data_IF_001605718820
#
_entry.id   IF_001605718820
#
_cell.length_a   1.000
_cell.length_b   1.000
_cell.length_c   1.000
_cell.angle_alpha   90.00
_cell.angle_beta   90.00
_cell.angle_gamma   90.00
#
_symmetry.space_group_name_H-M   'P 1'
#
loop_
_entity.id
_entity.type
_entity.pdbx_description
1 polymer ?
#
# COMPACT_ATOMS: atom_id res chain seq x y z
N UNK A 1 1.79 15.05 -9.82
CA UNK A 1 3.43 15.64 -10.36
C UNK A 1 3.45 14.58 -11.65
N UNK A 2 4.41 14.62 -12.96
CA UNK A 2 4.89 14.10 -13.66
C UNK A 2 6.37 14.02 -13.94
N UNK A 3 7.05 13.14 -13.88
CA UNK A 3 8.49 12.83 -14.02
C UNK A 3 8.53 13.15 -15.48
N UNK A 4 9.60 13.28 -15.96
CA UNK A 4 10.41 13.41 -17.35
C UNK A 4 11.46 12.69 -17.68
N UNK A 5 11.59 11.84 -18.29
CA UNK A 5 13.41 10.84 -18.78
C UNK A 5 13.20 11.10 -20.31
N UNK A 6 14.52 11.50 -20.48
CA UNK A 6 14.29 12.52 -22.06
C UNK A 6 16.05 11.35 -22.06
N UNK A 7 15.58 10.77 -23.74
CA UNK A 7 16.94 9.92 -24.29
C UNK A 7 17.35 10.49 -24.90
N UNK A 8 18.76 10.52 -25.50
CA UNK A 8 19.58 10.96 -26.59
C UNK A 8 19.55 10.15 -27.35
N UNK A 9 19.25 10.53 -28.92
CA UNK A 9 19.13 9.71 -29.74
C UNK A 9 20.12 10.31 -30.57
N UNK A 10 20.52 9.27 -31.72
CA UNK A 10 21.91 9.53 -32.71
C UNK A 10 21.33 11.24 -33.73
N UNK A 11 21.78 11.73 -33.64
CA UNK A 11 21.86 13.33 -34.16
C UNK A 11 21.56 14.63 -33.56
N UNK A 12 21.56 14.76 -32.16
CA UNK A 12 21.16 15.64 -31.31
C UNK A 12 19.05 16.00 -30.83
N UNK A 13 19.19 14.97 -31.62
CA UNK A 13 17.13 14.87 -31.11
C UNK A 13 17.62 13.76 -29.48
N UNK A 14 16.36 14.11 -29.28
CA UNK A 14 16.06 13.01 -27.98
C UNK A 14 14.49 12.95 -28.00
N UNK A 15 14.33 11.64 -27.37
CA UNK A 15 13.13 11.08 -26.88
C UNK A 15 12.44 11.47 -25.49
N UNK A 16 11.22 11.82 -25.56
CA UNK A 16 10.74 12.83 -24.19
C UNK A 16 9.74 11.31 -23.80
N UNK A 17 10.23 10.82 -22.32
CA UNK A 17 8.85 9.89 -21.96
C UNK A 17 8.17 10.71 -20.94
N UNK A 18 7.14 10.83 -20.75
CA UNK A 18 6.22 11.32 -19.63
C UNK A 18 6.29 10.39 -18.40
N UNK A 19 6.59 10.07 -17.04
CA UNK A 19 6.32 9.46 -16.12
C UNK A 19 5.36 9.70 -14.97
N UNK A 20 4.23 9.19 -15.25
CA UNK A 20 2.91 9.59 -13.94
C UNK A 20 3.28 8.97 -12.72
N UNK A 21 3.02 10.37 -11.85
CA UNK A 21 3.60 10.57 -10.48
C UNK A 21 2.11 10.37 -9.81
N UNK A 22 1.84 9.12 -8.42
CA UNK A 22 0.93 9.59 -8.08
C UNK A 22 -0.93 9.76 -8.12
N UNK A 23 -1.38 9.61 -9.49
CA UNK A 23 -2.30 9.19 -9.97
C UNK A 23 -3.28 8.93 -9.68
N UNK A 24 -4.64 8.95 -9.65
CA UNK A 24 -6.01 8.15 -9.15
C UNK A 24 -5.82 7.01 -10.19
N UNK A 25 -6.13 5.74 -10.11
CA UNK A 25 -6.77 4.79 -10.94
C UNK A 25 -8.54 4.68 -10.35
N UNK A 26 -9.07 4.20 -11.67
CA UNK A 26 -10.28 4.20 -11.32
C UNK A 26 -11.01 3.69 -10.30
N UNK A 27 -9.79 2.67 -9.76
CA UNK A 27 -10.68 2.02 -8.23
C UNK A 27 -9.72 2.71 -6.93
N UNK A 28 -9.26 3.90 -7.19
CA UNK A 28 -8.46 4.70 -6.43
C UNK A 28 -7.33 4.04 -5.82
N UNK A 29 -7.00 3.30 -6.54
CA UNK A 29 -5.18 2.80 -6.46
C UNK A 29 -4.13 4.13 -6.92
N UNK A 30 -2.82 3.65 -6.16
CA UNK A 30 -2.09 5.21 -6.69
C UNK A 30 -1.16 4.44 -8.00
N UNK A 31 -1.53 5.21 -8.79
CA UNK A 31 -0.17 5.04 -10.35
C UNK A 31 0.71 5.78 -9.86
N UNK A 32 1.79 5.06 -9.67
CA UNK A 32 3.34 5.60 -9.23
C UNK A 32 4.37 5.21 -9.89
N UNK A 33 5.07 5.17 -11.42
CA UNK A 33 5.81 5.19 -12.22
C UNK A 33 6.96 5.66 -11.55
N UNK A 34 8.18 4.71 -11.68
CA UNK A 34 9.61 4.99 -11.02
C UNK A 34 10.54 4.45 -12.13
N UNK A 35 11.40 5.63 -12.95
CA UNK A 35 12.22 5.62 -13.78
C UNK A 35 13.67 4.63 -13.12
N UNK A 36 13.78 3.22 -13.37
CA UNK A 36 15.00 2.56 -13.31
C UNK A 36 16.24 2.96 -13.75
N UNK A 37 16.65 3.35 -15.02
CA UNK A 37 17.40 3.99 -15.59
C UNK A 37 18.32 5.62 -14.58
N UNK A 38 19.39 5.85 -15.14
CA UNK A 38 19.89 6.43 -14.50
C UNK A 38 20.92 7.24 -15.57
N UNK A 39 20.87 8.66 -15.20
CA UNK A 39 21.82 9.53 -15.89
C UNK A 39 23.10 9.24 -15.98
N UNK A 40 23.44 8.59 -17.54
CA UNK A 40 24.39 7.93 -18.21
C UNK A 40 24.27 6.63 -18.78
N UNK A 41 23.42 5.90 -18.11
CA UNK A 41 23.22 4.64 -18.33
C UNK A 41 22.98 4.29 -20.15
N UNK A 42 23.58 3.77 -21.00
CA UNK A 42 23.22 3.15 -22.08
C UNK A 42 22.21 2.29 -22.14
N UNK A 43 21.13 2.61 -23.20
CA UNK A 43 19.85 1.61 -23.57
C UNK A 43 19.44 1.23 -24.67
N UNK A 44 19.07 0.24 -25.47
CA UNK A 44 18.85 -0.20 -26.26
C UNK A 44 16.84 -0.44 -25.86
N UNK A 45 16.70 -0.52 -27.76
CA UNK A 45 15.51 -0.55 -28.26
C UNK A 45 14.59 -1.90 -27.11
N UNK A 46 13.84 -1.75 -26.35
CA UNK A 46 13.01 -2.66 -25.59
C UNK A 46 13.66 -2.84 -24.28
N UNK A 47 14.39 -2.18 -23.72
CA UNK A 47 14.94 -2.24 -22.24
C UNK A 47 13.56 -1.13 -21.57
N UNK A 48 13.42 -1.77 -20.60
CA UNK A 48 12.22 -1.20 -19.52
C UNK A 48 13.15 0.30 -19.14
N UNK A 49 12.64 1.54 -19.06
CA UNK A 49 12.68 2.59 -18.81
C UNK A 49 12.18 2.82 -16.91
N UNK A 50 11.22 2.29 -16.47
CA UNK A 50 10.15 2.68 -15.76
C UNK A 50 9.86 1.38 -15.33
N UNK A 51 9.68 1.54 -13.71
CA UNK A 51 8.94 0.28 -13.40
C UNK A 51 7.28 0.77 -12.93
N UNK A 52 6.20 0.47 -13.42
CA UNK A 52 4.69 0.78 -12.66
C UNK A 52 4.68 -0.01 -11.32
N UNK A 53 2.84 0.44 -11.22
CA UNK A 53 2.54 -0.19 -9.92
C UNK A 53 2.84 -1.74 -10.15
N UNK A 54 3.20 -2.29 -8.60
CA UNK A 54 3.58 -3.77 -8.62
C UNK A 54 4.54 -4.21 -9.68
N UNK A 55 5.70 -3.60 -10.16
CA UNK A 55 6.67 -4.08 -10.95
C UNK A 55 7.84 -4.12 -10.32
N UNK A 56 8.92 -4.97 -10.46
CA UNK A 56 10.10 -4.60 -10.11
C UNK A 56 11.05 -4.90 -11.11
N UNK A 57 12.20 -4.29 -11.87
CA UNK A 57 13.07 -4.10 -12.86
C UNK A 57 12.68 -5.05 -13.79
N UNK A 58 11.10 -4.40 -14.45
CA UNK A 58 10.27 -4.69 -15.88
C UNK A 58 9.64 -5.96 -15.45
N UNK A 59 9.68 -6.78 -14.37
CA UNK A 59 8.64 -8.03 -14.02
C UNK A 59 7.39 -7.63 -13.38
N UNK A 60 6.42 -8.55 -13.21
CA UNK A 60 5.34 -8.54 -12.43
C UNK A 60 6.27 -8.57 -10.97
N UNK A 61 5.62 -7.86 -9.72
CA UNK A 61 5.68 -8.64 -8.81
C UNK A 61 4.53 -7.82 -7.46
N UNK A 62 3.92 -8.81 -8.23
CA UNK A 62 2.82 -8.25 -6.75
C UNK A 62 2.81 -9.26 -5.58
N UNK A 63 2.62 -8.13 -4.39
CA UNK A 63 2.49 -8.54 -3.67
C UNK A 63 4.12 -9.01 -2.92
N UNK A 64 4.45 -9.22 -1.76
CA UNK A 64 6.01 -9.37 -0.84
C UNK A 64 6.06 -11.05 -0.81
N UNK A 65 6.95 -11.62 -0.59
CA UNK A 65 7.89 -12.82 0.09
C UNK A 65 8.04 -12.63 1.64
N UNK A 66 7.22 -13.27 1.86
CA UNK A 66 6.87 -13.66 3.68
C UNK A 66 7.50 -14.89 4.37
N UNK A 67 8.09 -14.81 5.27
CA UNK A 67 8.17 -15.98 5.94
C UNK A 67 6.97 -16.80 6.40
N UNK A 68 6.52 -18.02 6.03
CA UNK A 68 5.73 -18.57 6.23
C UNK A 68 5.46 -19.63 7.05
N UNK A 69 4.87 -20.45 8.00
CA UNK A 69 4.65 -21.46 8.84
C UNK A 69 3.32 -22.27 8.35
N UNK A 70 3.46 -23.27 8.37
CA UNK A 70 2.06 -23.84 8.06
C UNK A 70 1.93 -24.76 9.17
N UNK A 71 1.12 -24.06 10.48
CA UNK A 71 0.99 -24.97 11.71
C UNK A 71 -0.10 -24.17 12.18
N UNK A 72 -1.23 -25.31 13.30
CA UNK A 72 -2.02 -24.86 14.01
C UNK A 72 -1.70 -23.49 14.95
N UNK A 73 -2.21 -22.49 15.53
CA UNK A 73 -1.75 -21.82 16.23
C UNK A 73 -3.19 -21.35 16.89
N UNK A 74 -3.04 -21.31 18.30
CA UNK A 74 -4.12 -21.59 19.69
C UNK A 74 -5.67 -21.16 18.57
N UNK A 75 -5.98 -22.00 17.82
CA UNK A 75 -7.08 -21.87 17.21
C UNK A 75 -7.39 -20.27 16.53
N UNK A 76 -6.68 -19.88 16.38
CA UNK A 76 -6.78 -18.14 15.61
C UNK A 76 -6.60 -18.10 14.56
N UNK A 77 -6.22 -19.67 13.80
CA UNK A 77 -5.69 -20.02 12.20
C UNK A 77 -6.91 -21.04 12.04
N UNK A 78 -7.85 -20.81 12.50
CA UNK A 78 -8.99 -22.20 12.50
C UNK A 78 -9.63 -21.91 11.06
N UNK A 79 -9.63 -22.66 10.40
CA UNK A 79 -10.22 -22.61 8.67
C UNK A 79 -9.20 -21.90 7.87
N UNK A 80 -9.75 -20.67 7.11
CA UNK A 80 -8.46 -20.16 6.71
C UNK A 80 -8.23 -18.52 6.91
N UNK A 81 -8.06 -18.38 8.62
CA UNK A 81 -7.96 -17.48 9.27
C UNK A 81 -6.36 -17.48 9.61
N UNK A 82 -5.89 -16.47 9.68
CA UNK A 82 -4.61 -15.63 9.28
C UNK A 82 -3.59 -15.23 10.20
N UNK A 83 -2.58 -15.54 10.62
CA UNK A 83 -2.06 -14.86 12.03
C UNK A 83 -0.96 -13.84 11.07
N UNK A 84 -0.71 -13.20 11.18
CA UNK A 84 0.52 -12.11 10.99
C UNK A 84 1.08 -11.32 12.10
N UNK A 85 2.46 -11.26 11.76
CA UNK A 85 3.37 -10.73 12.33
C UNK A 85 2.89 -9.09 12.29
N UNK A 86 3.70 -8.71 13.59
CA UNK A 86 3.51 -6.70 13.45
C UNK A 86 4.74 -6.39 12.54
N UNK A 87 6.09 -6.85 12.62
CA UNK A 87 6.55 -6.70 11.06
C UNK A 87 6.20 -6.34 10.06
N UNK A 88 5.66 -6.71 9.35
CA UNK A 88 4.66 -7.00 8.29
C UNK A 88 3.43 -5.56 8.37
N UNK A 89 2.96 -5.03 9.03
CA UNK A 89 2.59 -3.57 9.16
C UNK A 89 3.35 -2.65 9.49
N UNK A 90 4.67 -2.52 10.67
CA UNK A 90 5.45 -1.57 10.87
C UNK A 90 6.21 -1.72 9.77
N UNK A 91 7.00 -2.57 8.90
CA UNK A 91 8.08 -1.58 7.70
C UNK A 91 6.73 -2.13 6.33
N UNK A 92 6.23 -1.71 6.76
CA UNK A 92 4.92 -1.09 5.59
C UNK A 92 5.06 -2.63 4.45
N UNK A 93 5.19 -3.92 4.74
CA UNK A 93 5.59 -4.40 3.28
C UNK A 93 3.98 -4.85 2.95
N UNK A 94 2.87 -4.77 3.30
CA UNK A 94 1.58 -4.99 2.19
C UNK A 94 0.90 -3.57 2.51
N UNK A 95 1.60 -2.81 2.62
CA UNK A 95 0.86 -1.57 2.61
C UNK A 95 0.32 -0.88 1.28
N UNK A 96 -0.59 -0.03 1.17
CA UNK A 96 -1.64 0.49 0.21
C UNK A 96 -1.12 1.62 0.17
N UNK A 97 -1.68 2.60 -0.95
CA UNK A 97 -1.58 4.15 -0.93
C UNK A 97 -2.44 3.79 -1.88
N UNK A 98 -3.92 4.70 -1.68
CA UNK A 98 -5.54 4.86 -1.62
C UNK A 98 -5.42 6.50 -2.11
N UNK A 99 -5.60 6.69 -3.63
CA UNK A 99 -6.01 8.40 -3.43
C UNK A 99 -7.77 8.38 -3.81
N UNK A 100 -8.28 8.89 -2.78
CA UNK A 100 -9.33 9.37 -2.99
C UNK A 100 -10.05 10.83 -3.55
N UNK A 101 -10.81 10.73 -4.47
CA UNK A 101 -11.34 11.99 -4.73
C UNK A 101 -12.47 13.15 -4.48
N UNK A 102 -12.83 13.93 -3.92
CA UNK A 102 -13.65 14.42 -3.20
C UNK A 102 -14.00 15.86 -4.27
N UNK A 103 -15.51 15.96 -4.70
CA UNK A 103 -15.79 17.20 -5.39
C UNK A 103 -16.60 17.70 -5.11
N UNK A 104 -16.59 19.46 -5.35
CA UNK A 104 -17.95 19.66 -4.65
C UNK A 104 -17.94 21.31 -5.94
N UNK A 105 -19.16 21.38 -5.82
CA UNK A 105 -19.47 22.49 -6.78
C UNK A 105 -20.46 23.65 -6.37
N UNK A 106 -20.25 24.86 -6.99
CA UNK A 106 -21.49 26.14 -6.37
C UNK A 106 -22.16 26.35 -7.64
N UNK A 107 -23.32 26.54 -7.00
CA UNK A 107 -23.93 26.50 -8.22
C UNK A 107 -24.89 27.72 -8.20
N UNK A 108 -26.01 28.35 -9.05
CA UNK A 108 -26.62 29.22 -8.74
C UNK A 108 -28.08 28.81 -8.21
N UNK A 109 -28.55 29.31 -7.01
CA UNK A 109 -29.58 28.95 -6.60
C UNK A 109 -31.10 29.65 -6.93
N UNK A 110 -32.23 29.44 -6.41
CA UNK A 110 -33.52 30.07 -6.40
C UNK A 110 -33.10 31.31 -5.30
N UNK A 111 -32.15 31.30 -4.17
CA UNK A 111 -32.18 32.06 -3.48
C UNK A 111 -31.02 33.30 -3.53
N UNK A 112 -30.37 32.59 -4.44
CA UNK A 112 -28.77 33.33 -5.04
C UNK A 112 -27.90 32.26 -5.16
N UNK A 113 -27.02 32.63 -5.75
CA UNK A 113 -25.59 31.73 -5.59
C UNK A 113 -25.11 30.89 -4.55
N UNK A 114 -24.70 30.18 -4.44
CA UNK A 114 -24.14 29.33 -3.60
C UNK A 114 -21.97 30.02 -3.66
N UNK A 115 -21.37 29.95 -2.65
CA UNK A 115 -20.05 30.67 -2.64
C UNK A 115 -19.54 29.86 -2.13
N UNK A 116 -18.00 29.53 -2.61
CA UNK A 116 -16.69 28.84 -1.87
C UNK A 116 -16.35 30.28 -1.06
N UNK A 117 -15.96 29.61 0.15
CA UNK A 117 -15.45 30.81 1.22
C UNK A 117 -14.82 30.36 2.40
N UNK A 118 -13.71 30.89 2.97
CA UNK A 118 -13.56 30.39 4.24
C UNK A 118 -14.64 30.97 5.30
N UNK A 119 -15.15 31.90 5.13
CA UNK A 119 -15.87 32.52 6.22
C UNK A 119 -17.24 31.68 6.30
N UNK A 120 -17.25 30.70 7.35
CA UNK A 120 -18.32 29.69 7.47
C UNK A 120 -18.88 29.95 8.59
N UNK A 121 -20.12 30.13 8.72
CA UNK A 121 -20.48 29.88 10.09
C UNK A 121 -20.56 28.38 11.06
N UNK A 122 -20.79 29.11 12.20
CA UNK A 122 -20.45 28.00 13.36
C UNK A 122 -19.45 27.02 13.04
N UNK A 123 -18.21 27.28 12.82
CA UNK A 123 -17.11 26.68 12.85
C UNK A 123 -15.78 27.10 13.54
N UNK A 124 -15.09 25.61 14.06
CA UNK A 124 -13.80 26.23 14.84
C UNK A 124 -13.19 26.89 14.06
N UNK A 125 -12.41 27.71 14.64
CA UNK A 125 -10.91 27.76 13.74
C UNK A 125 -10.00 27.04 13.90
N UNK A 126 -10.02 25.45 14.27
CA UNK A 126 -9.12 24.85 14.44
C UNK A 126 -9.32 24.06 12.94
N UNK A 127 -10.37 23.96 12.84
CA UNK A 127 -10.91 23.12 11.48
C UNK A 127 -10.74 23.48 10.16
N UNK A 128 -10.77 24.77 10.38
CA UNK A 128 -10.53 25.92 8.93
C UNK A 128 -9.01 26.44 9.20
N UNK A 129 -7.98 25.72 9.78
CA UNK A 129 -6.94 26.13 9.79
C UNK A 129 -6.30 25.94 8.42
N UNK A 130 -6.64 25.06 7.87
CA UNK A 130 -4.99 24.56 6.48
C UNK A 130 -6.26 25.31 5.42
N UNK A 131 -7.62 25.86 5.41
CA UNK A 131 -7.78 26.61 4.65
C UNK A 131 -7.47 28.10 4.25
N UNK A 132 -7.28 28.00 2.53
CA UNK A 132 -6.42 29.28 2.06
C UNK A 132 -7.69 30.47 1.92
N UNK A 133 -7.12 31.59 1.40
CA UNK A 133 -8.30 32.82 1.56
C UNK A 133 -9.39 32.55 0.64
N UNK A 134 -9.19 31.73 -0.01
CA UNK A 134 -10.40 31.04 -1.07
C UNK A 134 -11.77 30.46 -0.36
N UNK A 135 -11.31 29.76 0.68
CA UNK A 135 -11.96 28.80 1.65
C UNK A 135 -11.52 27.34 1.12
N UNK A 136 -10.44 27.11 0.43
CA UNK A 136 -10.07 25.51 0.06
C UNK A 136 -8.63 25.28 0.25
N UNK A 137 -8.32 24.03 0.50
CA UNK A 137 -7.50 23.11 1.65
C UNK A 137 -6.64 23.14 0.76
N UNK A 138 -4.80 23.56 1.78
CA UNK A 138 -3.94 23.67 0.68
C UNK A 138 -3.32 22.52 0.83
N UNK A 139 -2.25 21.87 -0.27
CA UNK A 139 -1.94 21.05 -0.92
C UNK A 139 -1.06 21.03 -0.07
N UNK A 140 -0.59 19.34 0.20
CA UNK A 140 0.18 18.83 1.52
C UNK A 140 -0.28 18.71 3.50
N UNK A 141 -1.45 19.47 3.54
CA UNK A 141 -2.01 19.37 4.91
C UNK A 141 -2.49 17.72 4.35
N UNK A 142 -2.29 17.73 6.26
CA UNK A 142 -3.06 16.30 6.36
C UNK A 142 -4.30 16.46 7.11
N UNK A 143 -5.47 15.51 7.20
CA UNK A 143 -6.74 15.89 6.78
C UNK A 143 -7.20 14.23 7.87
N UNK A 144 -8.50 14.78 8.86
CA UNK A 144 -8.95 13.78 9.26
C UNK A 144 -10.85 13.76 8.83
N UNK A 145 -11.27 12.71 9.75
CA UNK A 145 -12.30 12.73 9.28
C UNK A 145 -13.09 13.96 10.49
N UNK A 146 -14.20 14.54 9.60
CA UNK A 146 -14.90 16.33 9.79
C UNK A 146 -14.17 17.16 9.40
N UNK A 147 -12.98 17.46 9.28
CA UNK A 147 -12.43 18.17 8.71
C UNK A 147 -12.66 18.80 7.26
N UNK A 148 -12.50 20.39 7.16
CA UNK A 148 -13.20 20.86 5.80
C UNK A 148 -12.18 20.80 4.83
N UNK A 149 -12.66 20.65 3.88
CA UNK A 149 -12.03 20.42 2.44
C UNK A 149 -12.05 21.54 1.48
N UNK A 150 -13.35 21.89 1.22
CA UNK A 150 -14.21 23.10 0.65
C UNK A 150 -14.82 24.00 1.63
N UNK A 151 -14.59 25.03 1.95
CA UNK A 151 -15.80 25.76 2.76
C UNK A 151 -16.86 26.30 1.68
N UNK A 152 -18.26 25.80 1.72
CA UNK A 152 -19.02 26.43 1.02
C UNK A 152 -19.86 27.13 1.78
N UNK A 153 -20.79 27.57 1.28
CA UNK A 153 -22.16 28.14 1.98
C UNK A 153 -23.24 28.87 0.91
N UNK A 154 -24.79 28.21 1.69
CA UNK A 154 -25.90 28.39 0.58
C UNK A 154 -26.95 29.16 1.06
N UNK A 155 -26.81 30.49 0.60
CA UNK A 155 -28.16 31.18 1.32
C UNK A 155 -29.30 30.92 1.33
N UNK A 156 -30.08 30.82 2.41
CA UNK A 156 -31.33 30.70 3.38
C UNK A 156 -32.40 31.11 3.04
N UNK A 157 -33.58 30.24 2.91
CA UNK A 157 -34.94 31.29 2.69
C UNK A 157 -35.33 31.46 3.56
N UNK A 158 -36.31 32.57 3.90
CA UNK A 158 -36.86 33.30 4.88
C UNK A 158 -37.93 32.18 5.79
N UNK A 159 -38.49 31.16 5.32
CA UNK A 159 -39.30 29.97 5.62
C UNK A 159 -38.26 29.07 6.87
N UNK A 160 -36.86 29.19 6.56
CA UNK A 160 -36.03 28.07 7.17
C UNK A 160 -35.60 28.83 8.46
N UNK A 161 -35.52 30.16 8.46
CA UNK A 161 -35.08 31.10 9.44
C UNK A 161 -35.44 30.59 11.04
N UNK A 162 -35.10 30.31 12.27
CA UNK A 162 -35.70 30.20 13.69
C UNK A 162 -36.40 31.54 13.79
N UNK A 163 -36.64 31.54 14.95
CA UNK A 163 -37.57 33.00 15.79
C UNK A 163 -36.87 33.96 16.12
N UNK A 164 -35.61 33.28 16.31
CA UNK A 164 -34.22 34.16 17.01
C UNK A 164 -34.08 34.87 15.82
N UNK A 165 -33.14 34.11 14.89
CA UNK A 165 -32.94 34.44 13.72
C UNK A 165 -33.67 35.72 13.35
N UNK A 166 -35.08 35.67 12.75
CA UNK A 166 -35.54 36.56 12.43
C UNK A 166 -35.88 37.70 13.27
N UNK A 167 -35.59 37.48 14.95
CA UNK A 167 -35.27 38.59 15.72
C UNK A 167 -34.07 39.35 15.27
N UNK A 168 -33.16 39.02 15.32
CA UNK A 168 -31.81 39.60 14.94
C UNK A 168 -31.98 39.99 13.41
N UNK A 169 -32.39 39.84 12.75
CA UNK A 169 -32.83 40.11 11.03
C UNK A 169 -33.58 41.68 11.23
N UNK A 170 -34.45 41.74 11.88
CA UNK A 170 -35.12 42.58 12.44
C UNK A 170 -34.70 43.87 13.08
N UNK A 171 -33.67 43.19 14.12
CA UNK A 171 -32.72 44.13 15.24
C UNK A 171 -31.71 44.84 14.24
N UNK A 172 -30.70 44.22 13.34
CA UNK A 172 -29.37 44.39 12.85
C UNK A 172 -29.67 44.53 11.49
N UNK A 173 -31.16 44.84 11.03
CA UNK A 173 -30.69 45.15 9.19
C UNK A 173 -30.91 43.84 7.95
N UNK A 174 -30.72 44.18 7.22
CA UNK A 174 -30.51 43.29 6.00
C UNK A 174 -29.05 42.89 5.92
N UNK A 175 -27.83 43.16 6.65
CA UNK A 175 -26.81 42.87 6.38
C UNK A 175 -25.97 41.58 6.89
N UNK A 176 -27.14 40.82 7.65
CA UNK A 176 -26.48 39.38 7.59
C UNK A 176 -27.11 38.25 6.72
N UNK A 177 -26.53 38.45 5.22
CA UNK A 177 -26.89 37.06 4.66
C UNK A 177 -26.69 36.11 5.11
N UNK A 178 -27.92 35.33 6.32
CA UNK A 178 -28.27 34.29 6.29
C UNK A 178 -27.82 32.75 5.59
N UNK A 179 -26.78 32.25 5.24
CA UNK A 179 -26.26 31.75 4.97
C UNK A 179 -25.59 29.95 5.97
N UNK A 180 -26.37 28.99 5.34
CA UNK A 180 -26.18 27.66 5.42
C UNK A 180 -24.91 26.96 4.98
N UNK A 181 -24.01 26.07 6.55
CA UNK A 181 -22.75 25.49 5.62
C UNK A 181 -23.28 24.20 4.91
N UNK A 182 -22.75 24.36 4.14
CA UNK A 182 -22.49 23.47 3.05
C UNK A 182 -21.60 22.84 2.74
N UNK A 183 -20.42 23.00 3.34
CA UNK A 183 -19.10 23.21 3.05
C UNK A 183 -18.80 21.48 3.05
N UNK A 184 -17.99 21.09 2.04
CA UNK A 184 -17.58 19.68 1.73
C UNK A 184 -16.42 19.16 3.17
N UNK A 185 -16.62 18.32 3.86
CA UNK A 185 -16.02 17.23 5.29
C UNK A 185 -15.68 15.96 4.53
N UNK A 186 -14.59 16.07 5.35
CA UNK A 186 -13.65 14.90 5.01
C UNK A 186 -14.83 13.75 5.76
N UNK A 187 -15.35 12.35 5.04
CA UNK A 187 -16.14 11.68 5.52
C UNK A 187 -15.34 10.91 6.46
N UNK A 188 -16.26 10.21 7.43
CA UNK A 188 -16.15 9.43 8.60
C UNK A 188 -15.45 7.95 7.97
N UNK A 189 -13.69 7.58 9.25
CA UNK A 189 -13.34 6.93 8.39
C UNK A 189 -12.44 7.20 7.06
N UNK A 190 -12.20 8.43 6.88
CA UNK A 190 -11.42 8.79 5.67
C UNK A 190 -10.26 9.69 6.58
N UNK A 191 -9.19 9.97 5.71
CA UNK A 191 -8.43 10.95 6.15
C UNK A 191 -6.98 10.76 5.32
N UNK A 192 -6.34 11.48 5.44
CA UNK A 192 -4.97 11.36 5.05
C UNK A 192 -4.35 12.63 4.61
N UNK A 193 -3.22 12.79 3.19
CA UNK A 193 -2.72 14.07 2.92
C UNK A 193 -3.40 14.28 1.52
N UNK A 194 -3.79 15.42 1.61
CA UNK A 194 -3.69 16.39 0.60
C UNK A 194 -3.02 16.40 -0.66
N UNK A 195 -3.19 15.74 -2.07
CA UNK A 195 -1.98 15.75 -3.06
C UNK A 195 -1.63 16.49 -4.17
N UNK A 196 -3.56 16.98 -4.21
CA UNK A 196 -3.91 17.47 -5.57
C UNK A 196 -4.96 18.40 -4.99
N UNK A 197 -5.03 19.64 -6.01
CA UNK A 197 -6.65 20.03 -5.95
C UNK A 197 -6.41 20.94 -7.28
N UNK A 198 -7.95 20.55 -8.02
CA UNK A 198 -7.69 20.94 -9.27
C UNK A 198 -9.07 21.84 -9.04
N UNK A 199 -9.21 23.32 -9.56
CA UNK A 199 -10.01 24.15 -9.62
C UNK A 199 -10.64 24.41 -10.95
N UNK A 200 -11.98 24.51 -11.36
CA UNK A 200 -12.65 25.25 -12.50
C UNK A 200 -13.14 26.23 -12.09
N UNK A 201 -13.37 27.27 -12.91
CA UNK A 201 -14.65 28.42 -12.87
C UNK A 201 -14.95 28.72 -14.15
N UNK A 202 -16.07 29.13 -14.49
CA UNK A 202 -16.76 30.12 -15.37
C UNK A 202 -16.30 31.31 -15.56
N UNK A 203 -15.60 31.77 -14.36
CA UNK A 203 -15.14 33.30 -14.90
C UNK A 203 -13.60 33.06 -15.74
N UNK A 204 -13.08 31.97 -15.52
CA UNK A 204 -11.68 31.84 -16.18
C UNK A 204 -11.81 31.45 -17.30
N UNK A 205 -13.52 31.07 -17.95
CA UNK A 205 -13.54 30.51 -19.23
C UNK A 205 -14.03 28.76 -19.18
N UNK A 206 -13.92 28.49 -18.15
CA UNK A 206 -13.65 26.82 -18.06
C UNK A 206 -15.46 26.36 -18.70
N UNK A 207 -14.96 25.22 -19.36
CA UNK A 207 -16.25 24.40 -19.45
C UNK A 207 -17.17 23.50 -18.03
N UNK A 208 -18.01 24.38 -17.74
CA UNK A 208 -18.67 23.77 -16.68
C UNK A 208 -20.25 23.46 -17.01
N UNK A 209 -21.02 22.49 -16.15
CA UNK A 209 -22.39 21.91 -16.26
C UNK A 209 -23.15 23.44 -16.35
N UNK A 210 -24.70 23.16 -16.88
CA UNK A 210 -25.46 23.98 -16.63
C UNK A 210 -25.60 24.53 -15.21
N UNK A 211 -24.77 26.01 -15.01
CA UNK A 211 -25.82 26.43 -13.48
C UNK A 211 -24.63 26.60 -12.57
N UNK A 212 -23.73 25.73 -12.98
CA UNK A 212 -22.40 25.45 -12.33
C UNK A 212 -21.78 26.51 -12.25
N UNK A 213 -21.07 27.47 -11.33
CA UNK A 213 -20.17 28.62 -11.26
C UNK A 213 -18.89 28.04 -11.03
N UNK A 214 -18.72 27.21 -10.11
CA UNK A 214 -17.20 26.95 -9.91
C UNK A 214 -17.12 25.40 -9.11
N UNK A 215 -15.92 24.82 -9.67
CA UNK A 215 -15.68 23.58 -9.40
C UNK A 215 -14.78 22.87 -8.58
N UNK A 216 -14.46 22.23 -7.57
CA UNK A 216 -13.36 21.96 -7.02
C UNK A 216 -13.45 20.78 -6.71
N UNK A 217 -12.50 19.81 -6.89
CA UNK A 217 -11.66 18.58 -7.02
C UNK A 217 -10.68 18.43 -5.65
N UNK A 218 -10.62 17.71 -4.97
CA UNK A 218 -9.35 17.42 -3.80
C UNK A 218 -9.15 16.27 -4.14
N UNK A 219 -7.90 15.63 -4.07
CA UNK A 219 -7.14 14.29 -3.97
C UNK A 219 -6.40 14.16 -2.84
N UNK A 220 -6.88 13.30 -1.94
CA UNK A 220 -6.68 13.14 -0.25
C UNK A 220 -5.98 11.37 -0.96
N UNK A 221 -4.56 11.35 -0.52
CA UNK A 221 -3.99 10.16 -0.10
C UNK A 221 -4.04 9.60 1.14
N UNK A 222 -4.35 8.59 1.02
CA UNK A 222 -4.43 7.80 2.35
C UNK A 222 -3.44 6.27 2.35
N UNK A 223 -2.31 6.11 3.66
CA UNK A 223 -2.16 4.96 3.54
C UNK A 223 -2.26 3.94 3.94
N UNK A 224 -2.61 2.63 3.91
CA UNK A 224 -3.96 1.32 4.45
C UNK A 224 -2.93 0.94 4.66
N UNK A 225 -2.33 0.56 6.09
CA UNK A 225 -1.41 -0.39 6.57
C UNK A 225 -3.00 -1.87 7.01
N UNK A 226 -2.29 -3.13 6.73
CA UNK A 226 -2.79 -4.06 7.25
C UNK A 226 -3.10 -4.45 8.54
N UNK A 227 -4.28 -4.62 8.64
CA UNK A 227 -5.29 -4.73 10.00
C UNK A 227 -6.20 -6.01 10.06
N UNK A 228 -6.49 -6.26 11.32
CA UNK A 228 -7.28 -7.20 11.04
C UNK A 228 -8.65 -7.25 10.43
N UNK A 229 -8.78 -8.16 10.22
CA UNK A 229 -10.35 -8.07 9.15
C UNK A 229 -9.81 -8.29 7.79
N UNK A 230 -8.64 -7.77 7.42
CA UNK A 230 -8.59 -8.01 6.05
C UNK A 230 -8.04 -8.96 5.16
N UNK A 231 -8.44 -9.06 4.09
CA UNK A 231 -8.38 -10.40 3.35
C UNK A 231 -7.09 -10.33 2.32
N UNK A 232 -6.25 -11.31 2.81
CA UNK A 232 -5.15 -12.18 1.58
C UNK A 232 -4.86 -12.98 1.30
N UNK A 233 -4.48 -13.38 -0.01
CA UNK A 233 -4.39 -14.52 -0.82
C UNK A 233 -2.80 -14.76 -1.12
N UNK A 234 -2.45 -15.91 -1.65
CA UNK A 234 -1.26 -16.43 -2.23
C UNK A 234 -1.93 -16.40 -3.55
N UNK A 235 -0.53 -17.03 -4.58
CA UNK A 235 -0.43 -17.17 -5.67
C UNK A 235 -1.14 -18.45 -6.44
N UNK A 236 -2.13 -19.40 -5.51
CA UNK A 236 -2.36 -20.89 -5.62
C UNK A 236 -4.17 -20.99 -5.14
N UNK A 237 -4.38 -19.58 -5.46
CA UNK A 237 -6.28 -19.62 -5.03
C UNK A 237 -6.40 -20.05 -3.55
N UNK A 238 -4.68 -20.16 -2.82
CA UNK A 238 -5.58 -19.91 -1.51
C UNK A 238 -5.53 -18.34 -0.74
N UNK A 239 -6.41 -18.09 0.21
CA UNK A 239 -7.23 -16.76 0.47
C UNK A 239 -7.71 -17.10 1.83
N UNK A 240 -7.49 -16.41 2.66
CA UNK A 240 -7.67 -15.97 4.08
C UNK A 240 -8.20 -14.34 4.41
N UNK A 241 -8.35 -14.54 6.08
CA UNK A 241 -8.92 -12.83 6.63
C UNK A 241 -7.89 -13.26 8.09
N UNK A 242 -7.21 -11.86 7.92
CA UNK A 242 -6.65 -11.79 9.10
C UNK A 242 -7.21 -11.93 10.59
N UNK A 243 -7.23 -12.54 11.22
CA UNK A 243 -7.36 -12.97 12.68
C UNK A 243 -6.70 -11.84 13.66
N UNK A 244 -5.43 -11.92 14.09
CA UNK A 244 -4.88 -11.33 14.31
C UNK A 244 -3.30 -10.85 13.94
N UNK A 245 -3.08 -9.30 14.39
CA UNK A 245 -1.86 -9.39 14.18
C UNK A 245 -0.79 -9.13 15.96
N UNK A 246 0.35 -10.24 15.53
CA UNK A 246 0.96 -10.36 16.91
C UNK A 246 2.11 -9.53 17.46
N UNK A 247 2.68 -9.37 18.17
CA UNK A 247 4.11 -8.45 18.25
C UNK A 247 5.05 -9.63 17.33
N UNK A 248 6.12 -9.46 17.34
CA UNK A 248 7.23 -9.84 16.64
C UNK A 248 7.96 -11.54 17.73
N UNK A 249 7.77 -10.82 19.11
CA UNK A 249 8.47 -11.35 20.20
C UNK A 249 7.70 -12.43 20.46
N UNK A 250 6.13 -12.47 20.03
CA UNK A 250 5.13 -13.88 19.99
C UNK A 250 4.97 -14.51 18.83
N UNK A 251 5.50 -14.14 18.03
CA UNK A 251 5.58 -15.19 17.04
C UNK A 251 6.69 -16.17 16.88
N UNK A 252 6.35 -17.09 16.46
CA UNK A 252 7.02 -18.56 16.23
C UNK A 252 8.49 -17.97 15.44
N UNK A 253 9.85 -18.71 16.05
CA UNK A 253 10.80 -18.47 15.53
C UNK A 253 11.90 -19.72 14.92
N UNK A 254 12.65 -19.69 14.19
CA UNK A 254 13.42 -20.40 13.92
C UNK A 254 15.21 -20.47 14.56
N UNK A 255 15.87 -21.39 14.75
CA UNK A 255 16.73 -22.12 15.35
C UNK A 255 17.71 -20.66 15.56
N UNK A 256 18.03 -19.62 14.33
CA UNK A 256 18.34 -18.70 14.41
C UNK A 256 18.08 -17.03 14.54
N UNK A 257 16.53 -17.59 15.71
CA UNK A 257 16.03 -16.22 15.78
C UNK A 257 15.37 -15.74 14.63
N UNK A 258 15.38 -15.91 13.53
CA UNK A 258 14.77 -15.60 12.75
C UNK A 258 13.14 -15.24 12.59
N UNK A 259 12.09 -14.54 12.99
CA UNK A 259 10.82 -14.72 13.31
C UNK A 259 9.74 -15.30 12.55
N UNK A 260 8.75 -16.01 12.45
CA UNK A 260 7.53 -16.10 11.00
C UNK A 260 6.99 -14.98 11.11
N UNK A 261 6.95 -14.59 9.55
CA UNK A 261 5.72 -13.28 9.37
C UNK A 261 4.24 -13.72 9.27
N UNK A 262 4.00 -15.42 8.90
CA UNK A 262 2.70 -15.52 8.64
C UNK A 262 2.31 -16.78 9.36
N UNK A 263 1.35 -17.39 9.62
CA UNK A 263 0.87 -18.42 10.26
C UNK A 263 -0.39 -19.09 9.35
N UNK A 264 0.12 -19.96 9.14
CA UNK A 264 -1.17 -20.98 7.92
C UNK A 264 -1.64 -21.95 8.91
N UNK A 265 -3.05 -22.14 8.40
CA UNK A 265 -3.71 -23.69 9.58
C UNK A 265 -3.37 -24.64 8.14
N UNK A 266 -2.33 -25.62 8.24
CA UNK A 266 -2.13 -26.72 7.45
C UNK A 266 -3.52 -27.50 7.01
N UNK A 267 -4.36 -27.40 7.71
CA UNK A 267 -5.86 -28.26 7.12
C UNK A 267 -6.49 -27.38 6.00
N UNK A 268 -6.14 -26.29 5.74
CA UNK A 268 -6.87 -25.43 4.50
C UNK A 268 -6.29 -26.03 3.23
N UNK A 269 -4.82 -27.30 3.09
CA UNK A 269 -4.31 -27.14 2.26
C UNK A 269 -5.06 -28.74 1.81
N UNK A 270 -5.10 -29.66 2.38
CA UNK A 270 -5.42 -31.53 1.79
C UNK A 270 -6.98 -30.89 1.30
N UNK A 271 -7.89 -30.79 1.68
CA UNK A 271 -9.08 -30.97 0.87
C UNK A 271 -9.21 -29.83 -0.58
N UNK A 272 -8.74 -29.02 -0.43
CA UNK A 272 -8.24 -27.92 -1.67
C UNK A 272 -7.77 -28.43 -2.87
N UNK A 273 -6.57 -29.31 -2.41
CA UNK A 273 -6.10 -29.90 -3.29
C UNK A 273 -4.70 -29.06 -4.11
N UNK A 274 -4.56 -27.53 -3.89
CA UNK A 274 -3.89 -26.69 -4.19
C UNK A 274 -2.24 -26.88 -3.49
N UNK A 275 -1.52 -28.09 -4.03
CA UNK A 275 -0.23 -28.20 -3.61
C UNK A 275 0.72 -27.23 -4.49
N UNK A 276 0.55 -26.53 -5.24
CA UNK A 276 1.67 -25.66 -5.46
C UNK A 276 1.93 -24.97 -4.23
N UNK A 277 1.37 -24.23 -3.36
CA UNK A 277 1.79 -23.02 -2.06
C UNK A 277 2.65 -24.18 -1.67
N UNK A 278 2.76 -25.30 -1.12
CA UNK A 278 3.85 -25.97 -0.14
C UNK A 278 4.88 -25.75 -1.29
N UNK A 279 4.86 -26.11 -2.47
CA UNK A 279 5.88 -26.23 -3.35
C UNK A 279 6.87 -24.89 -3.74
N UNK A 280 5.78 -24.09 -3.81
CA UNK A 280 6.35 -22.47 -3.61
C UNK A 280 7.20 -22.09 -2.61
N UNK A 281 6.71 -22.77 -1.35
CA UNK A 281 6.56 -22.61 -0.30
C UNK A 281 8.74 -23.16 0.42
N UNK A 282 8.85 -24.40 -0.72
CA UNK A 282 10.01 -25.49 -0.30
C UNK A 282 10.95 -24.51 -1.18
N UNK A 283 10.86 -24.15 -2.43
CA UNK A 283 11.51 -23.76 -3.65
C UNK A 283 11.84 -22.38 -2.83
N UNK A 284 10.75 -21.61 -2.12
CA UNK A 284 11.17 -20.15 -1.23
C UNK A 284 12.07 -20.17 -0.42
N UNK A 285 11.88 -21.32 0.13
CA UNK A 285 13.24 -21.39 1.24
C UNK A 285 14.03 -21.34 0.53
N UNK A 286 14.30 -22.19 -0.35
CA UNK A 286 15.96 -22.32 -0.74
C UNK A 286 16.25 -21.28 -1.63
N UNK A 287 15.52 -20.52 -2.25
CA UNK A 287 15.97 -19.54 -2.72
C UNK A 287 16.54 -18.06 -1.79
N UNK A 288 15.59 -18.27 -0.79
CA UNK A 288 15.73 -17.35 0.69
C UNK A 288 17.43 -17.35 1.03
N UNK A 289 17.93 -18.49 0.98
CA UNK A 289 19.18 -18.66 1.74
C UNK A 289 20.22 -18.41 0.87
N UNK A 290 20.05 -18.94 -0.66
CA UNK A 290 20.94 -19.13 -2.04
C UNK A 290 21.49 -20.54 -1.87
N UNK A 291 22.00 -21.35 -2.89
CA UNK A 291 22.71 -22.00 -2.54
C UNK A 291 23.73 -22.31 -4.37
N UNK A 292 24.51 -23.34 -4.44
CA UNK A 292 25.36 -23.50 -5.27
C UNK A 292 25.40 -25.11 -5.98
N UNK A 293 25.11 -24.86 -7.45
CA UNK A 293 25.11 -25.99 -8.11
C UNK A 293 26.43 -26.61 -8.22
N UNK A 294 27.52 -26.28 -7.70
CA UNK A 294 29.05 -26.88 -7.45
C UNK A 294 28.65 -27.90 -6.09
N UNK A 295 29.06 -29.30 -6.69
CA UNK A 295 28.69 -30.62 -5.85
C UNK A 295 29.80 -30.68 -4.93
N UNK A 296 30.92 -29.82 -4.53
CA UNK A 296 32.25 -29.74 -3.55
C UNK A 296 32.54 -28.83 -3.23
N UNK A 297 32.16 -27.90 -3.54
CA UNK A 297 32.94 -26.43 -2.86
C UNK A 297 32.31 -26.06 -1.58
N UNK A 298 33.72 -25.17 -0.80
CA UNK A 298 33.21 -24.39 0.41
C UNK A 298 32.66 -23.04 0.02
N UNK A 299 32.00 -22.56 -1.40
CA UNK A 299 31.74 -21.40 -2.01
C UNK A 299 30.62 -21.16 -0.83
N UNK A 300 30.58 -19.89 -0.49
CA UNK A 300 29.54 -19.01 0.58
C UNK A 300 28.17 -18.56 -0.95
N UNK A 301 26.74 -18.73 -1.28
CA UNK A 301 26.53 -17.87 -2.00
C UNK A 301 25.29 -17.09 -1.10
N UNK A 302 25.43 -15.73 -0.88
CA UNK A 302 24.87 -14.86 -1.03
C UNK A 302 23.25 -14.82 -1.33
N UNK A 303 22.07 -15.28 -0.58
CA UNK A 303 20.73 -14.91 -0.88
C UNK A 303 20.38 -13.42 -0.98
N UNK A 304 18.85 -13.15 -1.49
CA UNK A 304 17.99 -14.63 -1.80
C UNK A 304 18.56 -14.65 -3.75
N UNK A 305 18.31 -15.56 -4.15
CA UNK A 305 18.47 -15.97 -5.43
C UNK A 305 16.69 -15.86 -5.97
N UNK A 306 17.01 -15.34 -6.96
CA UNK A 306 15.97 -15.06 -7.91
C UNK A 306 15.74 -16.36 -8.62
N UNK A 307 14.37 -17.06 -9.14
CA UNK A 307 14.18 -18.23 -9.44
C UNK A 307 13.14 -18.14 -10.29
N UNK A 308 13.37 -18.42 -11.86
CA UNK A 308 12.41 -18.41 -12.61
C UNK A 308 11.85 -19.67 -13.60
N UNK A 309 11.06 -19.85 -13.70
CA UNK A 309 10.62 -21.66 -14.45
C UNK A 309 10.01 -21.05 -15.48
N UNK A 310 9.49 -21.77 -16.75
CA UNK A 310 8.97 -22.16 -17.94
C UNK A 310 8.04 -22.05 -17.44
N UNK A 311 6.77 -21.43 -18.33
CA UNK A 311 5.56 -21.59 -18.04
C UNK A 311 5.27 -22.96 -18.45
N UNK A 312 4.13 -23.66 -17.54
CA UNK A 312 3.81 -24.52 -17.63
C UNK A 312 5.22 -25.73 -17.58
N UNK A 313 6.08 -25.36 -16.94
CA UNK A 313 6.94 -26.48 -17.04
C UNK A 313 7.92 -26.07 -15.67
N UNK A 314 7.28 -26.33 -14.83
CA UNK A 314 7.56 -25.90 -12.96
C UNK A 314 8.52 -27.00 -13.23
N UNK A 315 9.44 -25.83 -11.46
CA UNK A 315 10.43 -27.64 -11.37
C UNK A 315 9.62 -28.79 -10.83
N UNK A 316 10.13 -29.68 -10.38
CA UNK A 316 10.26 -31.05 -9.91
C UNK A 316 9.90 -30.80 -8.69
N UNK A 317 9.75 -32.31 -7.96
CA UNK A 317 9.32 -32.14 -6.61
C UNK A 317 10.82 -32.85 -6.39
N UNK A 318 11.73 -33.31 -7.12
CA UNK A 318 12.94 -34.22 -6.81
C UNK A 318 14.47 -32.82 -6.91
N UNK A 319 13.65 -32.12 -8.18
CA UNK A 319 14.70 -30.67 -8.04
C UNK A 319 14.54 -29.50 -7.15
N UNK A 320 13.49 -29.48 -6.04
CA UNK A 320 13.34 -28.81 -5.07
C UNK A 320 13.80 -29.15 -3.69
N UNK A 321 13.52 -30.56 -3.84
CA UNK A 321 14.13 -31.51 -2.39
C UNK A 321 15.62 -31.20 -2.82
N UNK A 322 16.63 -31.42 -4.10
CA UNK A 322 17.63 -31.31 -4.07
C UNK A 322 18.45 -29.59 -3.64
N UNK A 323 17.38 -28.63 -4.66
CA UNK A 323 17.62 -27.18 -4.14
C UNK A 323 17.98 -27.02 -2.33
N UNK A 324 16.56 -27.53 -1.78
CA UNK A 324 16.86 -27.76 -0.12
C UNK A 324 17.93 -28.55 0.67
N UNK A 325 18.82 -29.32 -0.21
CA UNK A 325 19.74 -29.89 0.35
C UNK A 325 20.96 -29.13 0.38
N UNK A 326 20.95 -28.25 -0.93
CA UNK A 326 21.92 -27.31 -1.35
C UNK A 326 21.93 -26.39 -0.40
N UNK A 327 20.61 -25.47 -0.22
CA UNK A 327 20.59 -24.38 0.17
C UNK A 327 21.27 -25.23 2.18
N UNK A 328 20.62 -25.86 2.79
CA UNK A 328 20.95 -26.30 3.56
C UNK A 328 22.23 -26.07 3.89
N UNK A 329 23.19 -26.79 2.99
CA UNK A 329 24.62 -26.97 2.98
C UNK A 329 25.31 -25.47 3.04
N UNK A 330 24.40 -24.82 2.03
CA UNK A 330 25.20 -23.37 1.92
C UNK A 330 24.73 -22.46 3.21
N UNK A 331 24.35 -23.42 3.86
CA UNK A 331 24.00 -21.96 5.08
C UNK A 331 24.60 -22.64 6.18
N UNK A 332 25.17 -23.91 6.54
CA UNK A 332 26.64 -24.57 6.88
C UNK A 332 27.30 -23.82 6.70
N UNK A 333 27.59 -23.38 5.50
CA UNK A 333 28.70 -23.04 4.99
C UNK A 333 28.91 -21.55 5.25
N UNK A 334 28.00 -20.77 5.18
CA UNK A 334 27.73 -19.52 5.65
C UNK A 334 27.99 -19.24 7.33
N UNK A 335 27.24 -19.91 8.36
CA UNK A 335 28.24 -20.23 9.51
C UNK A 335 28.94 -20.58 9.75
N UNK A 336 29.60 -21.65 9.15
CA UNK A 336 31.20 -21.50 9.35
C UNK A 336 32.34 -20.63 8.69
N UNK A 337 32.06 -19.92 7.38
CA UNK A 337 32.37 -18.38 7.16
C UNK A 337 32.20 -17.42 7.93
N UNK A 338 31.02 -17.16 8.80
CA UNK A 338 30.54 -16.35 9.99
C UNK A 338 31.65 -16.55 11.30
N UNK A 339 31.81 -17.62 11.65
CA UNK A 339 32.23 -17.91 13.19
C UNK A 339 33.09 -18.89 13.27
N UNK A 340 33.66 -19.35 12.20
CA UNK A 340 35.03 -20.37 12.29
C UNK A 340 34.88 -21.47 13.38
N UNK A 341 35.62 -21.87 14.23
CA UNK A 341 35.70 -22.47 14.92
C UNK A 341 34.59 -22.41 16.11
N UNK A 342 34.03 -21.28 16.17
CA UNK A 342 32.50 -21.00 17.10
C UNK A 342 31.64 -21.63 16.62
N UNK A 343 31.92 -21.34 14.99
CA UNK A 343 30.04 -22.04 14.49
C UNK A 343 29.24 -23.12 15.33
N UNK A 344 28.30 -23.31 14.91
CA UNK A 344 27.27 -24.07 16.15
C UNK A 344 26.20 -24.66 14.66
N UNK A 345 26.34 -25.56 14.21
CA UNK A 345 25.22 -26.13 13.17
C UNK A 345 23.50 -26.58 13.74
N UNK A 346 23.69 -26.22 15.13
CA UNK A 346 22.80 -26.62 15.77
C UNK A 346 21.88 -25.34 15.59
N UNK A 347 22.53 -24.61 15.80
CA UNK A 347 21.95 -22.88 15.65
C UNK A 347 21.26 -22.63 13.59
N UNK A 348 21.58 -23.55 13.02
CA UNK A 348 21.43 -23.20 11.70
C UNK A 348 20.27 -23.93 11.43
N UNK A 349 18.85 -23.24 10.67
CA UNK A 349 17.83 -23.55 10.56
C UNK A 349 17.69 -24.46 9.79
N UNK A 350 17.70 -25.53 9.43
CA UNK A 350 17.64 -26.68 8.00
C UNK A 350 16.18 -27.04 7.96
N UNK A 351 15.77 -27.03 6.40
CA UNK A 351 14.82 -27.46 6.67
C UNK A 351 14.67 -29.38 5.97
N UNK A 352 13.92 -30.37 6.36
CA UNK A 352 14.06 -31.45 5.99
C UNK A 352 13.85 -31.74 4.58
N UNK A 353 13.96 -32.94 3.78
CA UNK A 353 13.29 -33.08 2.51
C UNK A 353 12.00 -32.56 2.46
N UNK A 354 11.07 -33.09 3.62
CA UNK A 354 9.43 -33.12 3.54
C UNK A 354 9.32 -31.58 4.34
N UNK A 355 9.58 -30.61 4.36
CA UNK A 355 9.51 -29.32 4.58
C UNK A 355 9.57 -28.59 5.43
N UNK A 356 9.79 -30.02 6.28
CA UNK A 356 10.07 -29.53 8.75
C UNK A 356 10.88 -28.97 8.54
N UNK A 357 11.25 -27.95 9.58
CA UNK A 357 11.89 -27.72 10.66
C UNK A 357 11.50 -27.40 11.85
N UNK A 358 12.31 -27.26 12.87
CA UNK A 358 11.70 -27.09 14.11
C UNK A 358 11.63 -25.30 14.78
N UNK A 359 10.66 -24.77 15.02
CA UNK A 359 10.26 -23.53 15.22
C UNK A 359 10.30 -23.40 16.92
N UNK A 360 10.40 -22.23 17.41
CA UNK A 360 10.90 -22.15 19.06
C UNK A 360 9.55 -21.45 19.32
N UNK A 361 8.39 -21.50 20.11
CA UNK A 361 7.44 -20.28 20.62
C UNK A 361 8.29 -19.25 21.43
N UNK A 362 7.70 -18.12 20.38
CA UNK A 362 8.05 -16.92 21.13
C UNK A 362 8.01 -16.41 23.05
N UNK A 363 7.00 -17.33 23.44
CA UNK A 363 6.24 -16.40 24.58
C UNK A 363 7.40 -17.16 25.09
N UNK A 364 7.51 -18.50 25.51
CA UNK A 364 7.94 -19.75 26.14
C UNK A 364 9.50 -20.00 25.95
N UNK A 365 9.51 -19.83 24.66
CA UNK A 365 11.32 -20.69 23.98
C UNK A 365 11.39 -22.15 24.21
N UNK A 366 10.21 -22.62 24.26
CA UNK A 366 10.09 -24.28 23.59
C UNK A 366 9.65 -24.08 22.23
#
# INVERSE_FOLDING_TARGET
GVQTCALPIYDGEYDEYLIPKFQRSNQSGCINHRPIVRKGDEVQAGDVLADGPSCDGGELALGQNLMIAYMPWEGYNYEDAIIVSERVVAEDLLTSIHISEYEVDARDTKLGPEEITREIPNISEDMISDLDADGIIRVGAEVFPGDVLVGKVTPKGETELTAEERLLRAIFGEKAREVRDTSLKVPHGSGGRVIGIYRSSREAGDDLAPGVNELVRIYVAQKRKVQQGDKLSGRHGNKGVISRVLPVEDMPYLADGTPIDVILNPLGVPSRMNVGQLLENHLGWAAKWGWSDAEETDEVVEGPMYVATPVFDGATEEEISDAIEKANRNLINMNHAKYGDMARDELVPQLTRTGKTWLYDGRTGE
#
